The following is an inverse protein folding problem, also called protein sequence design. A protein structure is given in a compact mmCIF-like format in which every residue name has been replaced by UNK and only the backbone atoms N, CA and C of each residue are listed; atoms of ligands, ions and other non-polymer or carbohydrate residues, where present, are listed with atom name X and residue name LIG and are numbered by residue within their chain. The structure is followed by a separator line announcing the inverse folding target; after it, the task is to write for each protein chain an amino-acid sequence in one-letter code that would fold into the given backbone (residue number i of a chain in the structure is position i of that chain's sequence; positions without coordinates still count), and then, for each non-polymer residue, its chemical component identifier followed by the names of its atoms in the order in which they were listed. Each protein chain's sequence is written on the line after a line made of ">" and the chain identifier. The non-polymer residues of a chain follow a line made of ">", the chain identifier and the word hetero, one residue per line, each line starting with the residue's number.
data_IF_758004765568
#
_entry.id   IF_758004765568
#
_cell.length_a   1.000
_cell.length_b   1.000
_cell.length_c   1.000
_cell.angle_alpha   90.00
_cell.angle_beta   90.00
_cell.angle_gamma   90.00
#
_symmetry.space_group_name_H-M   'P 1'
#
loop_
_entity.id
_entity.type
_entity.pdbx_description
1 polymer ?
#
# COMPACT_ATOMS: atom_id res chain seq x y z
N UNK A 1 22.90 -47.89 15.07
CA UNK A 1 23.81 -46.88 15.08
C UNK A 1 23.95 -46.01 13.15
N UNK A 2 24.43 -47.01 12.35
CA UNK A 2 24.26 -46.05 10.82
C UNK A 2 23.32 -44.86 11.18
N UNK A 3 21.82 -45.55 10.64
CA UNK A 3 20.65 -45.07 10.88
C UNK A 3 20.00 -43.92 11.74
N UNK A 4 20.78 -43.82 12.92
CA UNK A 4 20.60 -42.86 13.62
C UNK A 4 21.97 -41.47 13.37
N UNK A 5 22.84 -41.74 12.95
CA UNK A 5 24.17 -41.08 12.57
C UNK A 5 23.39 -40.11 11.45
N UNK A 6 22.44 -40.81 10.22
CA UNK A 6 21.84 -40.65 8.94
C UNK A 6 20.85 -39.36 9.61
N UNK A 7 19.72 -40.08 10.68
CA UNK A 7 18.44 -39.02 10.84
C UNK A 7 19.53 -38.08 11.88
N UNK A 8 19.99 -37.80 12.30
CA UNK A 8 20.77 -36.78 12.90
C UNK A 8 21.73 -36.04 12.14
N UNK A 9 22.19 -36.12 11.51
CA UNK A 9 22.53 -35.24 9.84
C UNK A 9 21.95 -34.25 9.26
N UNK A 10 20.64 -35.15 8.83
CA UNK A 10 19.52 -35.04 8.18
C UNK A 10 18.63 -33.94 9.11
N UNK A 11 18.24 -34.03 10.27
CA UNK A 11 17.83 -33.06 11.40
C UNK A 11 18.87 -31.72 11.20
N UNK A 12 20.22 -32.16 11.33
CA UNK A 12 21.02 -30.82 11.32
C UNK A 12 21.15 -29.80 9.96
N UNK A 13 21.01 -30.29 8.80
CA UNK A 13 20.55 -29.82 7.81
C UNK A 13 19.15 -29.30 7.79
N UNK A 14 17.86 -29.97 8.06
CA UNK A 14 16.83 -29.05 8.16
C UNK A 14 16.30 -27.83 8.93
N UNK A 15 17.48 -27.90 10.02
CA UNK A 15 17.89 -26.88 10.75
C UNK A 15 18.08 -25.82 10.10
N UNK A 16 19.65 -26.01 9.61
CA UNK A 16 20.17 -25.19 9.02
C UNK A 16 18.93 -24.31 8.18
N UNK A 17 18.41 -25.28 7.01
CA UNK A 17 18.02 -24.40 6.47
C UNK A 17 16.61 -23.74 6.60
N UNK A 18 15.97 -24.37 8.13
CA UNK A 18 15.16 -23.68 8.59
C UNK A 18 15.28 -22.08 9.09
N UNK A 19 17.01 -22.46 9.38
CA UNK A 19 17.28 -20.76 9.87
C UNK A 19 17.69 -19.93 8.80
N UNK A 20 18.27 -20.35 7.90
CA UNK A 20 18.31 -19.68 6.62
C UNK A 20 17.18 -18.85 6.19
N UNK A 21 16.02 -19.75 6.00
CA UNK A 21 14.77 -19.41 5.65
C UNK A 21 14.49 -18.16 6.50
N UNK A 22 14.54 -18.27 7.86
CA UNK A 22 14.32 -17.06 8.75
C UNK A 22 14.87 -16.04 8.67
N UNK A 23 16.16 -16.09 8.04
CA UNK A 23 16.87 -15.04 7.61
C UNK A 23 16.87 -13.99 6.34
N UNK A 24 16.50 -14.71 5.17
CA UNK A 24 15.91 -14.39 4.10
C UNK A 24 14.78 -14.39 4.36
N UNK A 25 13.81 -14.58 5.36
CA UNK A 25 12.36 -13.36 5.44
C UNK A 25 12.83 -12.26 6.11
N UNK A 26 13.78 -12.27 7.20
CA UNK A 26 14.14 -10.94 8.11
C UNK A 26 14.52 -9.71 6.66
N UNK A 27 16.05 -10.45 5.74
CA UNK A 27 16.44 -9.64 4.94
C UNK A 27 15.38 -8.96 3.45
N UNK A 28 14.40 -9.74 3.73
CA UNK A 28 13.32 -9.27 2.72
C UNK A 28 12.08 -8.30 2.99
N UNK A 29 12.30 -8.60 4.46
CA UNK A 29 10.98 -7.19 5.14
C UNK A 29 12.08 -5.55 5.37
N UNK A 30 13.23 -6.22 5.76
CA UNK A 30 14.19 -4.80 5.96
C UNK A 30 14.40 -4.20 4.29
N UNK A 31 14.43 -5.01 3.64
CA UNK A 31 14.96 -4.54 2.24
C UNK A 31 13.34 -3.90 1.49
N UNK A 32 12.44 -4.67 2.06
CA UNK A 32 11.04 -3.66 1.59
C UNK A 32 11.08 -2.20 2.34
N UNK A 33 11.16 -2.29 3.49
CA UNK A 33 11.71 -0.77 4.19
C UNK A 33 12.39 -0.11 3.51
N UNK A 34 13.91 -0.36 3.19
CA UNK A 34 14.97 0.25 2.61
C UNK A 34 14.32 0.90 1.50
N UNK A 35 13.75 0.19 0.68
CA UNK A 35 12.57 0.20 -1.04
C UNK A 35 11.71 1.54 -0.29
N UNK A 36 11.14 1.13 0.71
CA UNK A 36 10.09 2.21 0.95
C UNK A 36 10.74 3.61 1.35
N UNK A 37 11.38 3.50 1.89
CA UNK A 37 12.22 4.92 2.71
C UNK A 37 13.04 5.47 1.59
N UNK A 38 13.68 4.74 0.30
CA UNK A 38 14.21 5.35 -0.40
C UNK A 38 13.44 6.37 -1.61
N UNK A 39 11.93 5.68 -1.71
CA UNK A 39 11.02 5.71 -2.65
C UNK A 39 10.04 7.11 -1.94
N UNK A 40 10.05 7.30 -0.75
CA UNK A 40 9.21 8.54 -0.27
C UNK A 40 10.29 9.28 0.82
N UNK A 41 11.39 8.86 0.80
CA UNK A 41 12.50 10.36 1.07
C UNK A 41 11.85 11.70 0.89
N UNK A 42 11.33 12.05 -0.20
CA UNK A 42 11.04 13.61 -0.33
C UNK A 42 9.55 13.98 -0.16
N UNK A 43 9.01 12.59 0.32
CA UNK A 43 7.33 12.68 0.42
C UNK A 43 7.17 13.14 2.02
N UNK A 44 6.27 14.07 2.05
CA UNK A 44 6.06 14.45 3.19
C UNK A 44 4.53 14.17 3.85
N UNK A 45 3.52 13.78 2.66
CA UNK A 45 2.19 13.40 2.95
C UNK A 45 1.92 11.88 3.17
N UNK A 46 2.83 11.06 2.52
CA UNK A 46 2.29 9.91 3.15
C UNK A 46 3.51 8.95 4.19
N UNK A 47 3.37 8.27 4.69
CA UNK A 47 4.44 7.51 5.17
C UNK A 47 4.01 6.44 5.20
N UNK A 48 4.76 5.26 4.76
CA UNK A 48 4.48 3.61 4.93
C UNK A 48 5.71 3.10 5.59
N UNK A 49 5.11 2.13 6.45
CA UNK A 49 5.72 1.36 7.18
C UNK A 49 5.51 0.05 7.19
N UNK A 50 6.85 -0.88 6.98
CA UNK A 50 6.84 -2.12 7.05
C UNK A 50 6.09 -2.67 8.45
N UNK A 51 5.27 -3.69 8.49
CA UNK A 51 4.80 -4.44 9.80
C UNK A 51 5.44 -6.00 9.40
N UNK A 52 6.51 -6.24 9.92
CA UNK A 52 7.04 -7.53 10.05
C UNK A 52 6.19 -8.65 10.58
N UNK A 53 5.61 -9.80 9.69
CA UNK A 53 4.50 -10.69 10.09
C UNK A 53 3.56 -9.80 10.11
N UNK A 54 3.15 -8.78 9.86
CA UNK A 54 2.33 -8.00 10.45
C UNK A 54 0.42 -8.65 9.91
N UNK A 55 0.52 -9.68 9.69
CA UNK A 55 -1.00 -10.23 9.32
C UNK A 55 -1.98 -9.89 10.14
N UNK A 56 -3.45 -9.46 10.03
CA UNK A 56 -4.35 -9.46 10.73
C UNK A 56 -4.27 -10.45 11.61
N UNK A 57 -4.62 -10.55 13.03
CA UNK A 57 -5.31 -11.82 13.80
C UNK A 57 -6.16 -12.71 13.51
N UNK A 58 -6.93 -12.61 12.73
CA UNK A 58 -8.07 -12.72 12.17
C UNK A 58 -7.57 -14.12 10.60
N UNK A 59 -7.23 -13.29 10.29
CA UNK A 59 -6.42 -14.06 8.63
C UNK A 59 -4.97 -15.02 9.15
N UNK A 60 -4.39 -14.61 10.33
CA UNK A 60 -3.08 -15.31 11.36
C UNK A 60 -4.06 -16.51 11.74
N UNK A 61 -5.37 -16.43 12.27
CA UNK A 61 -5.98 -17.56 12.67
C UNK A 61 -6.56 -18.50 11.57
N UNK A 62 -6.98 -17.51 10.70
CA UNK A 62 -7.71 -18.71 9.40
C UNK A 62 -6.29 -19.48 9.05
N UNK A 63 -5.30 -19.14 8.88
CA UNK A 63 -4.01 -19.75 8.09
C UNK A 63 -3.89 -20.80 9.11
N UNK A 64 -3.67 -20.60 10.18
CA UNK A 64 -3.26 -21.48 11.66
C UNK A 64 -4.00 -22.86 11.07
N UNK A 65 -5.38 -22.02 11.58
CA UNK A 65 -6.71 -23.35 11.53
C UNK A 65 -6.53 -23.72 10.60
N UNK A 66 -6.37 -23.95 8.91
CA UNK A 66 -6.02 -24.88 7.53
C UNK A 66 -4.97 -25.30 7.66
N UNK A 67 -3.66 -24.79 8.08
CA UNK A 67 -2.71 -25.82 8.13
C UNK A 67 -2.39 -26.74 9.50
N UNK A 68 -3.53 -26.10 10.81
CA UNK A 68 -3.79 -27.28 11.92
C UNK A 68 -4.85 -28.26 11.14
N UNK A 69 -5.37 -28.36 10.34
CA UNK A 69 -6.30 -28.76 9.94
C UNK A 69 -7.66 -29.07 11.01
N UNK A 70 -8.24 -27.28 11.62
CA UNK A 70 -9.15 -27.58 12.47
C UNK A 70 -9.75 -26.51 12.08
N UNK A 71 -11.54 -26.46 12.17
CA UNK A 71 -12.29 -26.51 12.02
C UNK A 71 -13.07 -25.50 12.47
N UNK A 72 -14.32 -24.43 12.02
CA UNK A 72 -14.57 -23.66 13.51
C UNK A 72 -13.81 -23.38 14.93
N UNK A 73 -15.06 -23.01 15.80
CA UNK A 73 -14.67 -23.01 17.15
C UNK A 73 -14.16 -24.27 17.83
N UNK A 74 -13.24 -25.29 17.71
CA UNK A 74 -12.76 -26.45 17.46
C UNK A 74 -11.37 -25.72 18.21
N UNK A 75 -11.03 -26.02 19.80
CA UNK A 75 -10.08 -25.92 20.23
C UNK A 75 -9.66 -24.03 20.43
N UNK A 76 -10.86 -23.57 21.12
CA UNK A 76 -10.54 -21.68 20.72
C UNK A 76 -9.68 -21.21 21.64
N UNK A 77 -9.40 -21.84 22.81
CA UNK A 77 -8.63 -21.75 23.73
C UNK A 77 -7.23 -21.91 23.89
N UNK A 78 -6.64 -23.00 22.97
CA UNK A 78 -5.67 -23.13 22.30
C UNK A 78 -5.27 -21.87 21.15
N UNK A 79 -6.37 -22.05 20.39
CA UNK A 79 -5.98 -21.58 19.34
C UNK A 79 -5.34 -19.63 19.78
N UNK A 80 -6.76 -18.95 20.41
CA UNK A 80 -6.72 -18.09 21.17
C UNK A 80 -5.21 -17.83 21.71
N UNK A 81 -4.48 -18.78 22.10
CA UNK A 81 -3.26 -18.83 23.31
C UNK A 81 -1.79 -18.84 22.48
N UNK A 82 -1.99 -19.01 20.96
CA UNK A 82 -1.29 -19.05 20.08
C UNK A 82 -1.07 -17.83 19.36
N UNK A 83 -2.46 -17.06 18.99
CA UNK A 83 -2.73 -15.63 18.48
C UNK A 83 -2.05 -14.58 19.73
N UNK A 84 -2.08 -14.92 20.67
CA UNK A 84 -1.19 -13.78 21.70
C UNK A 84 0.01 -13.98 21.76
N UNK A 85 0.76 -15.15 21.11
CA UNK A 85 2.20 -15.21 20.48
C UNK A 85 2.68 -14.02 19.55
N UNK A 86 3.40 -13.23 20.14
CA UNK A 86 4.03 -11.75 19.12
C UNK A 86 5.37 -12.24 18.27
N UNK A 87 5.64 -13.13 18.96
CA UNK A 87 7.06 -13.68 18.03
C UNK A 87 6.53 -15.31 17.54
N UNK A 88 6.95 -14.86 15.94
CA UNK A 88 6.49 -15.97 15.14
C UNK A 88 7.60 -17.45 15.32
N UNK A 89 8.75 -17.51 15.73
CA UNK A 89 9.92 -18.21 15.94
C UNK A 89 9.02 -19.15 17.36
N UNK A 90 8.46 -18.06 18.21
CA UNK A 90 7.63 -18.38 19.42
C UNK A 90 6.33 -19.33 19.32
N UNK A 91 6.05 -18.99 18.62
CA UNK A 91 4.80 -19.32 17.64
C UNK A 91 4.92 -21.26 17.01
N UNK A 92 5.88 -21.41 16.40
CA UNK A 92 6.40 -22.42 15.80
C UNK A 92 6.95 -23.57 17.37
N UNK A 93 7.69 -22.80 18.27
CA UNK A 93 8.24 -23.70 19.22
C UNK A 93 7.16 -23.93 20.16
N UNK A 94 5.66 -23.14 19.95
CA UNK A 94 5.26 -24.10 20.85
C UNK A 94 3.91 -24.85 20.32
N UNK A 95 3.82 -24.73 19.11
CA UNK A 95 2.89 -26.20 18.44
C UNK A 95 3.68 -26.99 18.52
N UNK A 96 5.08 -27.22 18.07
CA UNK A 96 5.98 -28.25 17.85
C UNK A 96 5.90 -28.69 19.18
N UNK A 97 5.99 -28.02 20.83
CA UNK A 97 6.38 -28.29 22.09
C UNK A 97 4.80 -28.98 22.12
N UNK A 98 3.54 -28.39 21.94
CA UNK A 98 2.20 -29.09 22.01
C UNK A 98 2.25 -30.50 21.32
N UNK A 99 2.88 -30.67 20.09
CA UNK A 99 2.79 -32.03 19.36
C UNK A 99 3.75 -33.02 20.03
N UNK A 100 4.60 -32.71 20.92
CA UNK A 100 5.25 -33.81 21.95
C UNK A 100 4.71 -34.05 23.41
N UNK A 101 4.58 -32.48 23.81
CA UNK A 101 4.27 -32.70 25.43
C UNK A 101 2.73 -32.58 25.56
N UNK A 102 2.09 -33.18 26.08
CA UNK A 102 0.63 -32.88 26.59
C UNK A 102 0.44 -31.69 27.34
N UNK A 103 1.71 -32.03 28.50
CA UNK A 103 1.85 -30.16 29.15
C UNK A 103 1.73 -29.15 28.83
N UNK A 104 2.13 -29.24 27.62
CA UNK A 104 2.30 -27.94 26.47
C UNK A 104 1.03 -27.21 26.73
N UNK A 105 -0.17 -28.21 26.11
CA UNK A 105 -1.77 -27.41 25.79
C UNK A 105 -2.49 -27.02 26.87
N UNK A 106 -3.36 -26.52 26.49
CA UNK A 106 -4.60 -26.24 27.66
C UNK A 106 -5.79 -27.07 27.75
N UNK A 107 -5.71 -27.61 26.53
CA UNK A 107 -6.71 -28.94 26.15
C UNK A 107 -6.18 -30.12 25.72
N UNK A 108 -6.63 -31.07 26.09
CA UNK A 108 -6.04 -32.47 25.96
C UNK A 108 -6.39 -32.88 24.50
N UNK A 109 -7.98 -32.47 24.38
CA UNK A 109 -8.12 -32.63 23.26
C UNK A 109 -7.09 -32.02 21.82
N UNK A 110 -6.85 -31.03 22.33
CA UNK A 110 -5.83 -29.87 21.11
C UNK A 110 -4.29 -30.91 21.03
N UNK A 111 -3.98 -30.87 22.15
CA UNK A 111 -2.95 -32.09 21.50
C UNK A 111 -2.81 -33.13 21.27
N UNK A 112 -4.17 -34.14 21.68
CA UNK A 112 -4.40 -35.76 20.64
C UNK A 112 -4.80 -34.77 18.93
N UNK A 113 -5.11 -33.85 18.69
CA UNK A 113 -5.15 -33.48 17.40
C UNK A 113 -4.15 -33.40 16.84
N UNK A 114 -3.34 -32.38 17.62
CA UNK A 114 -1.70 -32.45 16.96
C UNK A 114 -0.88 -33.62 16.85
N UNK A 115 -1.10 -34.33 17.90
CA UNK A 115 -0.25 -35.67 18.09
C UNK A 115 -1.06 -36.62 16.59
N UNK A 116 -1.85 -36.65 16.78
CA UNK A 116 -2.25 -36.99 15.09
C UNK A 116 -2.45 -37.08 14.01
N UNK A 117 -1.93 -35.40 13.91
CA UNK A 117 -1.81 -34.60 12.94
C UNK A 117 -0.92 -35.48 11.81
N UNK A 118 -1.39 -35.34 10.40
CA UNK A 118 -0.22 -35.64 9.07
C UNK A 118 1.06 -35.15 9.51
N UNK A 119 2.38 -35.65 9.50
CA UNK A 119 3.78 -35.02 9.68
C UNK A 119 3.89 -33.87 8.46
N UNK A 120 3.13 -34.14 7.58
CA UNK A 120 3.71 -33.36 6.27
C UNK A 120 2.69 -31.46 6.83
N UNK A 121 1.51 -31.80 7.78
CA UNK A 121 0.94 -30.87 7.88
C UNK A 121 1.97 -30.06 8.95
N UNK A 122 1.98 -30.87 10.21
CA UNK A 122 3.24 -30.38 10.56
C UNK A 122 4.43 -29.09 10.09
N UNK A 123 5.31 -30.55 9.01
CA UNK A 123 6.25 -29.45 8.41
C UNK A 123 5.78 -28.17 7.85
N UNK A 124 4.29 -28.41 6.75
CA UNK A 124 3.89 -26.98 6.57
C UNK A 124 4.05 -25.67 7.52
N UNK A 125 3.65 -26.11 9.08
CA UNK A 125 3.60 -25.59 9.73
C UNK A 125 4.57 -24.48 10.26
N UNK A 126 6.12 -25.89 10.12
CA UNK A 126 6.86 -24.93 10.42
C UNK A 126 7.82 -24.00 9.82
N UNK A 127 7.58 -24.27 8.32
CA UNK A 127 7.81 -23.91 7.16
C UNK A 127 7.30 -22.54 6.75
N UNK A 128 5.93 -22.48 7.46
CA UNK A 128 4.73 -21.23 7.15
C UNK A 128 5.29 -20.05 7.54
N UNK A 129 5.36 -18.90 6.97
CA UNK A 129 5.51 -17.81 7.70
C UNK A 129 4.36 -16.59 7.46
N UNK A 130 4.35 -15.73 8.61
CA UNK A 130 2.83 -14.72 8.28
C UNK A 130 3.74 -13.41 7.19
N UNK A 131 2.88 -13.17 6.09
CA UNK A 131 3.50 -12.44 5.21
C UNK A 131 3.23 -10.75 6.26
N UNK A 132 4.23 -10.28 5.88
CA UNK A 132 4.70 -8.37 6.04
C UNK A 132 3.03 -7.76 5.55
N UNK A 133 2.88 -6.97 6.21
CA UNK A 133 1.71 -5.79 6.52
C UNK A 133 2.48 -4.75 6.00
N UNK A 134 1.41 -3.37 5.69
CA UNK A 134 1.83 -1.99 5.65
C UNK A 134 1.09 -1.31 6.64
N UNK A 135 1.94 -0.21 7.44
CA UNK A 135 0.95 0.73 7.86
C UNK A 135 1.18 1.91 7.11
N UNK A 136 0.04 2.45 6.76
CA UNK A 136 -0.23 3.54 5.74
C UNK A 136 -0.64 4.76 6.59
N UNK A 137 0.22 5.88 7.12
CA UNK A 137 -0.36 7.18 7.75
C UNK A 137 -0.22 7.89 6.47
N UNK A 138 -2.00 8.54 6.56
CA UNK A 138 -1.63 9.64 5.98
C UNK A 138 -1.65 10.96 6.73
N UNK A 139 -1.34 12.34 6.11
CA UNK A 139 -1.76 13.72 6.60
C UNK A 139 -1.98 14.01 8.43
N UNK A 140 -0.76 13.91 8.87
CA UNK A 140 -0.93 14.45 10.84
C UNK A 140 -1.03 13.17 11.04
N UNK A 141 -0.90 12.15 10.53
CA UNK A 141 -0.46 10.20 11.27
C UNK A 141 -1.70 9.26 11.53
N UNK A 142 -3.06 10.01 10.72
CA UNK A 142 -4.22 9.41 10.68
C UNK A 142 -3.92 7.98 9.68
N UNK A 143 -4.44 7.02 10.25
CA UNK A 143 -4.35 5.71 9.32
C UNK A 143 -5.17 5.23 8.47
N UNK A 144 -4.81 5.03 7.36
CA UNK A 144 -5.17 5.12 5.80
C UNK A 144 -6.33 4.01 5.94
N UNK A 145 -5.85 2.85 6.99
CA UNK A 145 -7.54 2.27 6.66
C UNK A 145 -8.80 2.36 7.06
N UNK A 146 -8.87 3.70 7.97
CA UNK A 146 -9.57 4.67 8.42
C UNK A 146 -10.02 5.81 7.52
N UNK A 147 -9.27 5.99 6.67
CA UNK A 147 -9.22 6.72 5.23
C UNK A 147 -10.45 6.57 4.39
N UNK A 148 -10.71 8.12 3.78
CA UNK A 148 -11.72 8.02 3.05
C UNK A 148 -11.21 7.45 1.76
N UNK A 149 -11.99 7.08 0.85
CA UNK A 149 -11.89 6.56 -1.02
C UNK A 149 -11.10 7.60 -1.08
N UNK A 150 -11.75 9.26 -0.92
CA UNK A 150 -10.22 10.03 -1.75
C UNK A 150 -8.68 10.33 -1.00
N UNK A 151 -8.72 10.37 0.16
CA UNK A 151 -7.33 9.56 1.03
C UNK A 151 -6.82 8.41 0.83
N UNK A 152 -7.37 7.29 0.45
CA UNK A 152 -6.84 6.34 -0.04
C UNK A 152 -6.42 6.32 -1.48
N UNK A 153 -6.87 7.38 -2.52
CA UNK A 153 -6.42 7.05 -3.64
C UNK A 153 -5.44 8.26 -4.11
N UNK A 154 -5.62 8.99 -3.12
CA UNK A 154 -4.46 10.52 -2.85
C UNK A 154 -3.37 9.46 -2.30
N UNK A 155 -3.38 8.40 -1.49
CA UNK A 155 -2.04 8.05 -0.53
C UNK A 155 -1.07 6.98 -1.76
N UNK A 156 -2.26 6.64 -2.57
CA UNK A 156 -1.31 6.05 -3.87
C UNK A 156 -1.04 6.38 -4.95
N UNK A 157 -1.79 7.47 -4.81
CA UNK A 157 -0.93 8.49 -6.30
C UNK A 157 -0.29 9.23 -5.84
N UNK A 158 0.21 9.62 -4.65
CA UNK A 158 1.55 10.45 -4.09
C UNK A 158 2.14 8.92 -4.16
N UNK A 159 2.08 7.64 -3.97
CA UNK A 159 3.40 6.71 -3.96
C UNK A 159 3.68 6.12 -5.45
N UNK A 160 2.80 6.28 -6.39
CA UNK A 160 2.74 5.86 -7.78
C UNK A 160 3.76 7.35 -8.27
N UNK A 161 3.14 8.82 -7.53
CA UNK A 161 4.23 9.73 -8.68
C UNK A 161 5.40 9.62 -7.93
N UNK A 162 5.71 9.10 -6.88
CA UNK A 162 6.88 9.17 -5.76
C UNK A 162 8.19 7.91 -6.51
N UNK A 163 7.62 6.82 -7.10
CA UNK A 163 8.29 5.61 -7.73
C UNK A 163 8.74 6.13 -9.14
N UNK A 164 9.71 5.36 -9.58
CA UNK A 164 9.80 5.45 -10.53
C UNK A 164 10.41 6.49 -12.18
N UNK A 165 11.02 6.12 -12.91
CA UNK A 165 11.48 7.17 -13.75
C UNK A 165 10.83 6.94 -15.21
N UNK A 166 10.48 5.52 -15.55
CA UNK A 166 9.96 5.34 -16.76
C UNK A 166 8.58 6.28 -17.24
N UNK A 167 8.68 7.39 -18.27
CA UNK A 167 6.96 7.75 -18.69
C UNK A 167 5.78 7.46 -17.60
N UNK A 168 4.99 8.25 -17.61
CA UNK A 168 3.82 7.94 -16.29
C UNK A 168 2.69 8.43 -17.24
N UNK A 169 1.69 8.05 -17.81
CA UNK A 169 0.51 8.65 -17.67
C UNK A 169 -0.27 8.29 -17.29
N UNK A 170 -1.59 9.28 -16.84
CA UNK A 170 -2.11 9.72 -15.88
C UNK A 170 -3.64 9.85 -16.44
N UNK A 171 -4.80 8.86 -16.37
CA UNK A 171 -6.14 9.01 -16.68
C UNK A 171 -7.00 10.00 -15.91
N UNK A 172 -7.50 11.18 -15.73
CA UNK A 172 -8.38 11.68 -14.45
C UNK A 172 -7.62 11.16 -13.31
N UNK A 173 -6.79 11.34 -12.73
CA UNK A 173 -6.19 11.04 -11.50
C UNK A 173 -7.28 11.98 -10.15
N UNK A 174 -7.63 12.63 -10.61
CA UNK A 174 -8.49 13.63 -9.57
C UNK A 174 -9.89 13.24 -9.76
N UNK A 175 -10.28 11.89 -10.26
CA UNK A 175 -12.38 11.84 -10.25
C UNK A 175 -12.57 11.61 -8.73
N UNK A 176 -11.81 10.48 -7.90
CA UNK A 176 -12.49 10.09 -6.43
C UNK A 176 -11.72 11.20 -5.44
N UNK A 177 -11.25 12.31 -5.77
CA UNK A 177 -10.38 14.06 -4.99
C UNK A 177 -11.26 14.97 -4.83
N UNK A 178 -11.50 14.79 -3.94
CA UNK A 178 -11.65 16.93 -3.89
C UNK A 178 -10.63 18.15 -3.60
N UNK A 179 -11.25 18.35 -4.42
CA UNK A 179 -9.91 20.20 -4.50
C UNK A 179 -9.04 20.49 -3.64
N UNK A 180 -9.06 20.23 -2.49
CA UNK A 180 -8.10 20.37 -1.14
C UNK A 180 -7.03 19.29 -2.08
N UNK A 181 -7.20 17.99 -1.47
CA UNK A 181 -6.36 16.77 -1.85
C UNK A 181 -5.62 17.14 -3.12
N UNK A 182 -6.38 17.52 -4.22
CA UNK A 182 -5.93 17.63 -5.31
C UNK A 182 -4.69 18.47 -5.42
N UNK A 183 -5.20 19.78 -4.84
CA UNK A 183 -3.91 20.76 -4.59
C UNK A 183 -2.71 20.44 -3.68
N UNK A 184 -3.43 20.30 -2.73
CA UNK A 184 -1.78 20.04 -1.34
C UNK A 184 -0.97 18.51 -1.63
N UNK A 185 -1.50 17.75 -2.40
CA UNK A 185 -0.95 16.60 -2.78
C UNK A 185 -0.44 16.27 -4.20
N UNK A 186 -1.77 16.51 -4.65
CA UNK A 186 -1.08 16.05 -6.35
C UNK A 186 -0.54 17.26 -6.87
N UNK A 187 -1.23 18.51 -7.35
CA UNK A 187 -0.10 19.50 -7.73
C UNK A 187 1.50 19.59 -7.35
N UNK A 188 1.28 19.86 -5.78
CA UNK A 188 2.94 19.51 -5.34
C UNK A 188 3.64 17.91 -5.65
N UNK A 189 3.20 17.02 -5.67
CA UNK A 189 4.18 15.64 -6.25
C UNK A 189 4.14 16.27 -7.87
N UNK A 190 3.20 16.37 -8.48
CA UNK A 190 3.67 16.41 -10.11
C UNK A 190 5.02 17.66 -10.31
N UNK A 191 5.02 18.69 -9.74
CA UNK A 191 5.67 19.59 -9.18
C UNK A 191 7.48 19.36 -9.15
N UNK A 192 7.33 18.20 -8.29
CA UNK A 192 8.54 17.62 -7.79
C UNK A 192 8.82 16.32 -8.85
N UNK A 193 8.07 15.66 -9.12
CA UNK A 193 8.46 14.80 -9.82
C UNK A 193 8.66 14.86 -11.48
N UNK A 194 8.08 16.31 -12.18
CA UNK A 194 7.95 16.40 -13.21
C UNK A 194 9.13 16.49 -13.83
N UNK A 195 10.53 16.73 -12.99
CA UNK A 195 11.84 17.52 -12.81
C UNK A 195 12.92 16.11 -13.59
N UNK A 196 12.29 14.68 -13.48
CA UNK A 196 13.07 13.80 -13.22
C UNK A 196 12.35 13.09 -13.90
N UNK A 197 11.30 12.63 -14.25
CA UNK A 197 10.25 11.76 -15.30
C UNK A 197 9.26 12.64 -16.07
N UNK A 198 9.02 12.45 -17.04
CA UNK A 198 8.16 12.50 -17.78
C UNK A 198 6.81 11.83 -17.13
N UNK A 199 5.61 12.64 -17.22
CA UNK A 199 4.18 12.39 -16.90
C UNK A 199 3.12 13.35 -18.01
N UNK A 200 2.63 12.57 -18.44
CA UNK A 200 1.55 12.75 -18.98
C UNK A 200 0.16 12.64 -18.33
N UNK A 201 -0.84 13.56 -17.93
CA UNK A 201 -2.06 13.55 -17.81
C UNK A 201 -3.40 13.92 -18.41
N UNK A 202 -3.87 13.57 -18.26
CA UNK A 202 -5.33 13.93 -18.91
C UNK A 202 -6.23 14.11 -17.78
N UNK A 203 -6.62 15.50 -18.06
CA UNK A 203 -7.18 15.52 -17.01
C UNK A 203 -8.67 17.14 -17.06
N UNK A 204 -9.81 17.55 -16.42
CA UNK A 204 -10.55 17.88 -16.53
C UNK A 204 -10.22 19.34 -15.51
N UNK A 205 -9.49 19.16 -14.60
CA UNK A 205 -9.30 19.72 -13.47
C UNK A 205 -8.21 21.26 -13.98
N UNK A 206 -8.61 22.23 -13.47
CA UNK A 206 -7.35 23.37 -13.77
C UNK A 206 -6.12 23.62 -13.01
N UNK A 207 -6.70 23.70 -11.70
CA UNK A 207 -5.61 23.15 -10.33
C UNK A 207 -4.39 22.21 -11.02
N UNK A 208 -4.61 20.80 -11.55
CA UNK A 208 -3.78 20.20 -12.03
C UNK A 208 -2.60 20.96 -13.44
N UNK A 209 -3.65 21.14 -14.36
CA UNK A 209 -2.92 22.17 -15.64
C UNK A 209 -2.25 23.83 -15.51
N UNK A 210 -2.94 24.39 -14.54
CA UNK A 210 -2.35 25.72 -14.25
C UNK A 210 -1.56 25.44 -12.60
N UNK A 211 -1.56 25.03 -12.04
CA UNK A 211 -0.68 24.97 -10.92
C UNK A 211 0.24 24.18 -10.48
N UNK A 212 -0.19 22.95 -11.46
CA UNK A 212 0.64 22.06 -11.72
C UNK A 212 2.21 22.78 -12.59
N UNK A 213 1.71 23.67 -13.07
CA UNK A 213 2.55 24.65 -14.09
C UNK A 213 3.01 23.50 -15.70
N UNK A 214 2.05 23.26 -15.94
CA UNK A 214 2.42 22.51 -17.44
C UNK A 214 3.45 23.09 -18.34
N UNK A 215 3.91 21.94 -19.06
CA UNK A 215 4.92 22.92 -19.75
C UNK A 215 4.60 22.93 -21.16
N UNK A 216 3.44 22.00 -21.31
CA UNK A 216 3.05 21.47 -22.29
C UNK A 216 1.46 20.98 -22.37
N UNK A 217 0.57 21.77 -23.21
CA UNK A 217 -0.76 21.91 -22.54
C UNK A 217 -1.00 21.57 -24.13
N UNK A 218 -2.47 19.98 -24.40
CA UNK A 218 -3.03 19.83 -25.40
C UNK A 218 -4.38 20.01 -25.27
N UNK A 219 -5.28 21.30 -25.34
CA UNK A 219 -6.36 21.09 -25.45
C UNK A 219 -7.14 20.52 -26.69
N UNK A 220 -8.37 19.55 -26.16
CA UNK A 220 -9.13 18.84 -26.95
C UNK A 220 -10.56 19.61 -27.35
N UNK A 221 -10.47 19.76 -28.90
CA UNK A 221 -11.38 20.56 -29.63
C UNK A 221 -12.70 19.42 -30.25
N UNK A 222 -13.72 19.14 -29.69
CA UNK A 222 -14.82 18.39 -30.54
C UNK A 222 -15.89 19.12 -31.43
N UNK A 223 -15.38 19.12 -32.93
CA UNK A 223 -16.65 19.34 -33.97
C UNK A 223 -16.70 18.27 -34.70
N UNK A 224 -18.24 18.23 -35.28
CA UNK A 224 -18.41 16.76 -36.10
C UNK A 224 -18.29 15.93 -35.48
N UNK A 225 -18.46 15.31 -33.91
CA UNK A 225 -18.15 14.20 -33.82
C UNK A 225 -17.16 13.71 -33.75
N UNK A 226 -15.86 14.50 -34.14
CA UNK A 226 -14.48 14.90 -34.10
C UNK A 226 -13.46 15.03 -33.44
N UNK A 227 -12.31 14.59 -32.35
CA UNK A 227 -11.81 15.52 -31.29
C UNK A 227 -10.58 15.38 -32.35
N UNK A 228 -9.81 16.77 -32.39
CA UNK A 228 -8.74 17.36 -32.67
C UNK A 228 -7.79 18.10 -32.08
N UNK A 229 -7.06 18.05 -32.47
CA UNK A 229 -5.64 19.18 -31.65
C UNK A 229 -5.67 20.64 -32.45
N UNK A 230 -6.14 21.55 -32.10
CA UNK A 230 -6.16 22.95 -33.01
C UNK A 230 -4.66 23.65 -32.48
N UNK A 231 -4.81 23.88 -31.07
CA UNK A 231 -3.31 24.35 -30.70
C UNK A 231 -2.77 23.40 -29.53
N UNK A 232 -1.37 23.79 -30.07
CA UNK A 232 -0.58 22.82 -28.49
C UNK A 232 0.68 23.94 -28.41
N UNK A 233 0.54 24.18 -26.79
CA UNK A 233 1.74 25.44 -26.74
C UNK A 233 2.32 24.81 -25.54
N UNK A 234 3.05 26.09 -24.01
CA UNK A 234 3.30 25.98 -23.09
C UNK A 234 1.95 27.04 -22.34
N UNK A 235 1.52 26.43 -21.23
CA UNK A 235 0.66 27.39 -20.27
C UNK A 235 0.74 28.69 -20.54
N UNK A 236 2.19 29.80 -21.07
CA UNK A 236 2.60 31.05 -20.83
C UNK A 236 2.14 31.30 -22.03
N UNK A 237 2.04 30.53 -23.24
CA UNK A 237 1.32 30.99 -24.86
C UNK A 237 0.02 31.83 -24.08
N UNK A 238 -0.44 33.11 -24.39
CA UNK A 238 -1.35 33.75 -24.58
C UNK A 238 -3.17 33.18 -25.11
N UNK A 239 -2.64 32.49 -26.00
CA UNK A 239 -4.11 31.60 -26.55
C UNK A 239 -4.02 30.08 -26.27
N UNK A 240 -2.78 29.51 -25.42
CA UNK A 240 -3.49 28.61 -24.58
C UNK A 240 -4.01 28.92 -23.20
N UNK A 241 -3.49 29.84 -22.86
CA UNK A 241 -4.51 30.25 -21.58
C UNK A 241 -5.91 30.70 -21.89
N UNK A 242 -6.50 31.35 -23.16
CA UNK A 242 -7.80 31.60 -23.52
C UNK A 242 -8.26 30.03 -23.46
N UNK A 243 -7.84 29.35 -24.44
CA UNK A 243 -8.53 27.95 -24.24
C UNK A 243 -8.57 27.24 -23.52
N UNK A 244 -7.57 26.90 -21.82
CA UNK A 244 -7.77 26.52 -20.97
C UNK A 244 -8.76 27.35 -19.98
N UNK A 245 -9.13 28.79 -20.33
CA UNK A 245 -9.98 29.75 -19.47
C UNK A 245 -11.13 28.85 -19.84
N UNK A 246 -11.20 28.90 -21.63
CA UNK A 246 -12.94 28.19 -22.15
C UNK A 246 -12.80 27.40 -21.93
N UNK A 247 -12.30 26.27 -21.63
CA UNK A 247 -12.65 24.81 -21.52
C UNK A 247 -12.57 24.58 -19.94
N UNK A 248 -12.07 24.44 -19.31
CA UNK A 248 -12.06 24.78 -17.74
C UNK A 248 -13.25 25.21 -16.54
N UNK A 249 -13.05 26.28 -17.26
CA UNK A 249 -13.27 27.65 -16.31
C UNK A 249 -14.69 28.18 -16.87
N UNK A 250 -15.08 27.50 -17.97
CA UNK A 250 -16.06 27.98 -18.58
C UNK A 250 -16.39 29.21 -19.51
N UNK A 251 -14.71 30.07 -19.40
CA UNK A 251 -14.56 31.16 -19.86
C UNK A 251 -14.23 32.47 -18.91
N UNK A 252 -13.91 33.68 -19.46
CA UNK A 252 -13.06 34.69 -18.80
C UNK A 252 -14.48 35.34 -17.73
N UNK A 253 -15.47 35.45 -18.66
CA UNK A 253 -16.87 35.84 -17.96
C UNK A 253 -17.15 35.47 -17.02
N UNK A 254 -17.38 33.74 -16.27
CA UNK A 254 -17.29 33.03 -15.41
C UNK A 254 -16.61 32.85 -14.11
N UNK A 255 -15.20 32.97 -14.59
CA UNK A 255 -14.21 32.79 -14.21
C UNK A 255 -14.06 34.12 -13.45
N UNK A 256 -14.44 35.40 -13.62
CA UNK A 256 -14.21 36.75 -13.17
C UNK A 256 -15.49 36.63 -12.14
N UNK A 257 -16.88 35.85 -12.89
CA UNK A 257 -17.45 35.91 -11.25
C UNK A 257 -17.67 35.40 -10.41
N UNK A 258 -16.99 33.72 -10.58
CA UNK A 258 -16.75 32.94 -9.40
C UNK A 258 -15.72 34.21 -8.86
N UNK A 259 -14.50 34.37 -9.27
CA UNK A 259 -13.60 35.21 -7.91
C UNK A 259 -14.39 36.41 -7.62
N UNK A 260 -14.65 37.00 -8.04
CA UNK A 260 -15.79 38.13 -7.11
C UNK A 260 -16.39 37.94 -6.12
N UNK A 261 -17.17 36.91 -6.52
CA UNK A 261 -17.96 36.06 -5.32
C UNK A 261 -17.39 35.63 -4.13
N UNK A 262 -16.60 34.67 -4.40
CA UNK A 262 -15.17 34.11 -3.34
C UNK A 262 -14.40 34.80 -2.60
N UNK A 263 -13.95 35.91 -3.38
CA UNK A 263 -12.87 36.83 -3.05
C UNK A 263 -12.99 37.86 -2.56
N UNK A 264 -13.94 39.10 -2.63
CA UNK A 264 -14.28 40.13 -3.24
C UNK A 264 -15.73 40.53 -1.79
N UNK A 265 -16.33 39.49 -1.03
CA UNK A 265 -17.23 40.43 -0.40
C UNK A 265 -17.05 40.40 0.95
N UNK A 266 -15.65 40.78 1.04
CA UNK A 266 -15.10 41.16 2.48
C UNK A 266 -14.79 42.70 2.26
N UNK A 267 -14.41 43.60 1.38
CA UNK A 267 -13.97 44.70 1.52
C UNK A 267 -14.91 45.88 1.70
N UNK A 268 -16.13 45.45 2.11
CA UNK A 268 -16.96 46.81 2.68
C UNK A 268 -18.37 45.79 3.05
N UNK A 269 -17.77 45.73 4.52
CA UNK A 269 -19.01 45.51 5.49
C UNK A 269 -18.33 45.73 6.74
#
# INVERSE_FOLDING_TARGET
>A
DRYQAELTQLNGKSKKIQDDIQSNREQLTTDRQVFLDSVLQDNTDIKIKVLPYGEGKESLEQKVRQILQCSGDKYKKDIEALMEISDHKNLKNKVEGISKDRSAAKDQRFYQHLDNLPQESLSDFVLWHPQDNLKITFDKGQDLKTGSAGQKCAALLAFILSYGDEPLLLDQPEDDLDNELIYDLIVKQIRATKNKRQIIIVTHNANIVVNGNAEMVVPMTVEGGQSYIEKQASIQNNDIRKKICKVLEGGQKAFSQRYKRIHLEDENA
#
